data_IF_577739767558
#
_entry.id   IF_577739767558
#
_cell.length_a   1.000
_cell.length_b   1.000
_cell.length_c   1.000
_cell.angle_alpha   90.00
_cell.angle_beta   90.00
_cell.angle_gamma   90.00
#
_symmetry.space_group_name_H-M   'P 1'
#
loop_
_entity.id
_entity.type
_entity.pdbx_description
1 polymer ?
#
# COMPACT_ATOMS: atom_id res chain seq x y z
N UNK A 1 10.81 -19.47 7.39
CA UNK A 1 9.72 -19.31 8.05
C UNK A 1 9.72 -17.54 7.81
N UNK A 2 8.38 -17.44 6.81
CA UNK A 2 8.10 -16.01 7.10
C UNK A 2 7.47 -15.84 8.44
N UNK A 3 7.89 -14.11 8.89
CA UNK A 3 7.17 -14.33 10.41
C UNK A 3 6.58 -12.52 9.90
N UNK A 4 5.51 -12.58 10.28
CA UNK A 4 4.30 -11.11 10.21
C UNK A 4 5.32 -9.84 11.06
N UNK A 5 5.88 -8.85 11.30
CA UNK A 5 6.27 -7.59 11.55
C UNK A 5 5.31 -6.71 11.90
N UNK A 6 4.34 -6.50 11.32
CA UNK A 6 3.08 -6.25 11.85
C UNK A 6 1.89 -6.49 11.15
N UNK A 7 0.49 -6.32 11.55
CA UNK A 7 -0.65 -6.21 10.87
C UNK A 7 -1.63 -4.55 11.43
N UNK A 8 -1.68 -4.19 10.52
CA UNK A 8 -2.74 -2.83 10.85
C UNK A 8 -4.14 -2.95 10.16
N UNK A 9 -5.12 -2.66 10.93
CA UNK A 9 -6.21 -2.66 10.30
C UNK A 9 -7.33 -0.94 10.61
N UNK A 10 -7.64 -0.63 9.66
CA UNK A 10 -7.48 0.97 9.07
C UNK A 10 -9.27 0.90 9.00
N UNK A 11 -10.27 2.19 9.20
CA UNK A 11 -11.32 2.33 8.11
C UNK A 11 -11.08 3.87 7.75
N UNK A 12 -11.12 4.13 6.56
CA UNK A 12 -11.26 5.43 5.70
C UNK A 12 -12.81 5.94 5.86
N UNK A 13 -13.76 5.31 5.22
CA UNK A 13 -14.97 5.08 4.80
C UNK A 13 -16.12 4.90 5.60
N UNK A 14 -15.43 4.18 6.69
CA UNK A 14 -16.37 3.55 7.74
C UNK A 14 -17.31 2.65 6.85
N UNK A 15 -16.86 1.97 5.32
CA UNK A 15 -18.10 1.03 5.09
C UNK A 15 -16.80 -0.11 4.23
N UNK A 16 -15.39 0.25 4.84
CA UNK A 16 -14.41 -1.35 4.40
C UNK A 16 -13.51 -1.14 5.70
N UNK A 17 -12.99 -2.39 5.66
CA UNK A 17 -11.58 -2.68 6.14
C UNK A 17 -10.53 -2.42 5.11
N UNK A 18 -8.96 -1.54 5.64
CA UNK A 18 -8.05 -1.43 5.16
C UNK A 18 -7.25 -2.52 6.16
N UNK A 19 -6.83 -4.11 5.62
CA UNK A 19 -5.66 -4.34 6.12
C UNK A 19 -3.97 -4.23 6.04
N UNK A 20 -3.46 -4.07 6.15
CA UNK A 20 -2.13 -3.79 5.83
C UNK A 20 -1.35 -4.44 6.79
N UNK A 21 -0.08 -5.29 6.01
CA UNK A 21 0.84 -5.87 7.08
C UNK A 21 1.98 -5.68 6.29
N UNK A 22 2.97 -5.76 7.33
CA UNK A 22 4.65 -6.30 7.07
C UNK A 22 5.11 -7.63 7.67
N UNK A 23 6.36 -8.27 6.74
CA UNK A 23 7.05 -9.16 7.15
C UNK A 23 8.55 -8.90 7.89
N UNK A 24 8.59 -9.45 8.97
CA UNK A 24 10.28 -9.51 9.61
C UNK A 24 10.91 -9.87 8.08
N UNK A 25 12.14 -8.94 8.26
CA UNK A 25 13.36 -8.99 6.75
C UNK A 25 14.05 -10.61 7.28
N UNK A 26 13.67 -11.02 5.77
CA UNK A 26 14.37 -13.10 6.21
C UNK A 26 15.23 -13.29 4.73
N UNK A 27 16.09 -14.29 4.65
CA UNK A 27 16.41 -14.88 3.73
C UNK A 27 15.72 -15.20 2.71
N UNK A 28 14.83 -15.83 2.77
CA UNK A 28 13.63 -16.57 2.47
C UNK A 28 12.89 -15.83 1.65
N UNK A 29 12.93 -16.48 -0.02
CA UNK A 29 12.27 -16.16 -0.71
C UNK A 29 10.46 -15.91 -0.58
N UNK A 30 10.13 -14.69 -0.62
CA UNK A 30 8.70 -14.22 -0.81
C UNK A 30 7.75 -14.93 -1.28
N UNK A 31 8.32 -15.34 -2.91
CA UNK A 31 7.30 -16.26 -3.48
C UNK A 31 6.99 -17.40 -3.10
N UNK A 32 7.86 -17.77 -2.09
CA UNK A 32 7.31 -18.98 -1.83
C UNK A 32 6.61 -18.91 -0.67
N UNK A 33 5.60 -18.05 -0.57
CA UNK A 33 4.73 -17.62 0.43
C UNK A 33 3.34 -17.16 -0.26
N UNK A 34 2.07 -17.51 0.08
CA UNK A 34 0.70 -17.11 -0.11
C UNK A 34 0.38 -16.63 1.47
N UNK A 35 -0.74 -15.86 1.45
CA UNK A 35 -1.67 -15.66 2.40
C UNK A 35 -2.97 -15.62 2.25
N UNK A 36 -3.78 -15.75 3.43
CA UNK A 36 -5.17 -15.97 3.48
C UNK A 36 -5.56 -15.17 4.46
N UNK A 37 -6.80 -14.22 4.55
CA UNK A 37 -6.57 -13.95 5.58
C UNK A 37 -8.46 -14.27 5.94
N UNK A 38 -8.48 -14.30 7.50
CA UNK A 38 -9.31 -14.82 8.20
C UNK A 38 -10.02 -13.37 9.57
N UNK A 39 -11.45 -14.08 9.54
CA UNK A 39 -12.32 -12.82 10.60
C UNK A 39 -12.93 -14.01 11.20
N UNK A 40 -13.17 -13.01 12.07
CA UNK A 40 -14.10 -13.50 13.14
C UNK A 40 -14.32 -12.34 14.15
N UNK A 41 -15.92 -12.59 14.81
CA UNK A 41 -16.82 -11.34 15.34
C UNK A 41 -15.78 -11.73 17.25
N UNK A 42 -15.16 -12.54 17.30
CA UNK A 42 -14.67 -12.75 18.69
C UNK A 42 -12.73 -12.87 18.77
N UNK A 43 -11.99 -12.76 19.59
CA UNK A 43 -10.62 -12.84 19.36
C UNK A 43 -10.27 -14.42 19.81
N UNK A 44 -10.79 -15.36 18.90
CA UNK A 44 -10.70 -16.75 19.73
C UNK A 44 -9.33 -17.42 19.14
N UNK A 45 -8.30 -18.13 20.26
CA UNK A 45 -7.53 -18.78 19.74
C UNK A 45 -7.05 -19.65 18.50
N UNK A 46 -8.30 -20.39 18.34
CA UNK A 46 -8.74 -21.34 17.15
C UNK A 46 -9.62 -20.74 16.17
N UNK A 47 -8.73 -21.20 15.06
CA UNK A 47 -8.82 -20.42 13.72
C UNK A 47 -10.17 -21.39 12.83
N UNK A 48 -10.53 -22.40 13.64
CA UNK A 48 -12.30 -22.87 13.27
C UNK A 48 -12.85 -22.00 13.46
N UNK A 49 -13.43 -21.07 14.09
CA UNK A 49 -13.94 -19.76 14.08
C UNK A 49 -14.30 -18.66 13.62
N UNK A 50 -13.08 -18.85 12.41
CA UNK A 50 -12.52 -17.53 11.75
C UNK A 50 -13.40 -18.24 10.14
N UNK A 51 -13.95 -16.94 9.72
CA UNK A 51 -14.08 -16.81 8.26
C UNK A 51 -13.09 -16.29 7.16
N UNK A 52 -13.13 -17.69 6.03
CA UNK A 52 -11.81 -16.53 5.26
C UNK A 52 -12.85 -16.12 4.57
N UNK A 53 -11.68 -14.45 4.41
CA UNK A 53 -12.04 -13.32 3.65
C UNK A 53 -11.81 -13.50 2.50
N UNK A 54 -10.25 -14.00 1.97
CA UNK A 54 -9.73 -13.88 0.84
C UNK A 54 -8.50 -15.14 1.28
N UNK A 55 -7.96 -15.84 -0.09
CA UNK A 55 -6.76 -17.11 -0.19
C UNK A 55 -6.43 -16.45 -1.28
N UNK A 56 -5.19 -17.02 -1.13
CA UNK A 56 -4.18 -17.43 -2.17
C UNK A 56 -3.64 -16.22 -2.73
N UNK A 57 -3.33 -14.88 -1.51
CA UNK A 57 -3.01 -13.78 -2.00
C UNK A 57 -1.64 -13.93 -2.21
N UNK A 58 -1.01 -13.49 -3.27
CA UNK A 58 0.94 -13.57 -2.89
C UNK A 58 1.40 -12.60 -2.06
N UNK A 59 2.16 -13.04 -0.98
CA UNK A 59 2.88 -12.81 -0.03
C UNK A 59 3.86 -11.51 -0.68
N UNK A 60 3.91 -10.87 -1.59
CA UNK A 60 4.42 -9.66 -2.21
C UNK A 60 3.22 -8.85 -2.14
N UNK A 61 2.11 -8.62 -2.35
CA UNK A 61 1.10 -7.86 -1.38
C UNK A 61 1.18 -7.09 -0.07
N UNK A 62 1.37 -6.32 0.16
CA UNK A 62 1.23 -5.70 1.78
C UNK A 62 -0.04 -4.73 2.01
N UNK A 63 -0.89 -5.08 1.21
CA UNK A 63 -2.39 -5.17 2.21
C UNK A 63 -3.85 -5.64 1.02
N UNK A 64 -5.01 -5.46 1.58
CA UNK A 64 -5.85 -5.97 1.35
C UNK A 64 -7.24 -5.17 1.90
N UNK A 65 -8.10 -4.85 0.78
CA UNK A 65 -9.49 -4.03 1.70
C UNK A 65 -10.09 -5.23 1.79
N UNK A 66 -11.25 -5.45 2.95
CA UNK A 66 -12.32 -6.02 2.98
C UNK A 66 -13.40 -5.55 2.93
N UNK A 67 -14.48 -5.32 1.86
CA UNK A 67 -15.86 -4.46 1.73
C UNK A 67 -17.08 -5.18 2.00
N UNK A 68 -16.71 -6.73 2.27
CA UNK A 68 -17.75 -7.57 2.51
C UNK A 68 -18.84 -7.12 3.84
N UNK A 69 -18.13 -6.85 4.78
CA UNK A 69 -18.98 -5.84 6.20
C UNK A 69 -19.89 -5.00 5.72
N UNK A 70 -20.69 -4.85 5.62
CA UNK A 70 -22.18 -4.15 5.62
C UNK A 70 -21.71 -3.10 6.75
N UNK A 71 -21.39 -2.30 7.06
CA UNK A 71 -21.12 -1.46 8.50
C UNK A 71 -22.59 -0.84 8.94
N UNK A 72 -23.54 -0.46 8.40
CA UNK A 72 -24.77 -0.32 8.60
C UNK A 72 -25.64 -1.04 9.70
N UNK A 73 -25.13 -2.15 9.93
CA UNK A 73 -25.43 -3.25 10.82
C UNK A 73 -24.53 -3.30 11.61
N UNK A 74 -23.22 -3.14 11.46
CA UNK A 74 -21.81 -3.56 12.73
C UNK A 74 -20.94 -2.51 13.30
N UNK A 75 -22.51 -1.32 13.22
CA UNK A 75 -21.44 0.01 14.42
C UNK A 75 -21.37 0.02 15.37
N UNK A 76 -19.94 -0.07 15.82
CA UNK A 76 -19.83 -0.71 17.67
C UNK A 76 -19.25 -1.87 17.38
N UNK A 77 -19.49 -3.09 16.55
CA UNK A 77 -18.61 -4.82 16.52
C UNK A 77 -17.34 -4.53 16.24
N UNK A 78 -16.77 -4.87 17.02
CA UNK A 78 -14.85 -5.36 16.75
C UNK A 78 -14.73 -6.60 15.85
N UNK A 79 -14.10 -6.32 14.72
CA UNK A 79 -13.90 -7.21 14.02
C UNK A 79 -12.61 -8.10 14.26
N UNK A 80 -11.90 -8.88 14.38
CA UNK A 80 -10.81 -9.87 14.56
C UNK A 80 -9.91 -10.31 13.24
N UNK A 81 -9.18 -9.92 13.02
CA UNK A 81 -8.49 -10.84 11.58
C UNK A 81 -6.94 -11.19 12.33
N UNK A 82 -6.83 -12.18 11.35
CA UNK A 82 -5.78 -13.45 11.67
C UNK A 82 -5.27 -13.99 9.84
N UNK A 83 -3.97 -13.75 9.59
CA UNK A 83 -3.52 -14.29 8.84
C UNK A 83 -2.53 -15.52 8.49
N UNK A 84 -3.51 -15.87 8.02
CA UNK A 84 -2.89 -17.48 7.31
C UNK A 84 -1.46 -17.15 6.43
N UNK A 85 -0.27 -17.74 6.89
CA UNK A 85 0.92 -17.73 6.25
C UNK A 85 1.01 -19.18 5.39
N UNK A 86 0.66 -19.35 4.40
CA UNK A 86 1.24 -20.65 3.87
C UNK A 86 2.36 -20.81 2.67
N UNK A 87 3.44 -21.68 3.56
CA UNK A 87 4.42 -22.16 3.01
C UNK A 87 4.29 -23.32 1.89
N UNK A 88 4.43 -22.93 0.96
CA UNK A 88 4.15 -23.66 -1.05
C UNK A 88 4.95 -25.18 -0.76
N UNK A 89 6.11 -24.64 -0.16
CA UNK A 89 7.49 -25.37 -0.11
C UNK A 89 7.08 -26.52 0.49
N UNK A 90 6.55 -26.15 2.05
CA UNK A 90 6.29 -27.34 3.16
C UNK A 90 4.91 -27.78 3.42
N UNK A 91 4.36 -26.82 2.86
CA UNK A 91 2.78 -27.29 2.32
C UNK A 91 1.91 -26.67 4.03
N UNK A 92 2.86 -26.26 4.94
CA UNK A 92 2.43 -25.44 6.44
C UNK A 92 2.07 -24.12 6.25
N UNK A 93 1.18 -24.19 7.27
CA UNK A 93 -0.03 -23.25 7.22
C UNK A 93 0.38 -22.87 8.86
N UNK A 94 1.08 -21.23 8.82
CA UNK A 94 1.44 -20.53 10.37
C UNK A 94 0.35 -19.30 10.23
N UNK A 95 -0.59 -19.48 11.72
CA UNK A 95 -1.63 -18.16 11.60
C UNK A 95 -1.12 -16.77 12.94
N UNK A 96 -1.52 -16.09 12.12
CA UNK A 96 -0.53 -14.51 13.09
C UNK A 96 -1.55 -13.55 12.92
N UNK A 97 -1.99 -12.66 13.84
CA UNK A 97 -1.27 -12.57 15.02
C UNK A 97 -1.94 -13.50 15.96
N UNK A 98 -0.96 -13.50 17.15
CA UNK A 98 -1.52 -14.24 18.45
C UNK A 98 -1.33 -12.82 19.45
N UNK A 99 -2.92 -12.33 19.93
CA UNK A 99 -3.92 -12.24 19.91
C UNK A 99 -4.07 -12.03 18.40
N UNK A 100 -5.29 -12.05 18.09
CA UNK A 100 -5.69 -11.60 16.80
C UNK A 100 -5.59 -10.32 16.48
N UNK A 101 -5.25 -9.15 15.87
CA UNK A 101 -5.70 -8.35 15.44
C UNK A 101 -6.81 -7.30 15.24
N UNK A 102 -7.39 -5.93 15.65
CA UNK A 102 -8.54 -5.60 15.52
C UNK A 102 -8.39 -4.14 15.56
N UNK A 103 -9.39 -3.36 14.71
CA UNK A 103 -9.70 -1.99 14.99
C UNK A 103 -9.52 -1.17 16.03
N UNK A 104 -8.23 -1.17 16.56
CA UNK A 104 -8.45 -0.22 17.57
C UNK A 104 -8.66 1.26 18.06
N UNK A 105 -8.58 1.96 16.83
CA UNK A 105 -9.32 2.99 16.71
C UNK A 105 -11.09 3.43 16.61
N UNK A 106 -11.02 4.37 17.27
CA UNK A 106 -12.67 4.78 17.26
C UNK A 106 -12.89 5.11 15.89
N UNK A 107 -14.07 4.48 15.40
CA UNK A 107 -14.19 4.56 13.99
C UNK A 107 -14.45 6.23 13.40
N UNK A 108 -13.61 7.04 12.76
CA UNK A 108 -13.70 8.06 12.41
C UNK A 108 -15.01 9.20 12.11
N UNK A 109 -14.92 10.28 13.19
CA UNK A 109 -16.20 11.22 13.10
C UNK A 109 -17.08 11.30 11.67
N UNK A 110 -17.95 11.53 11.99
CA UNK A 110 -19.75 11.64 11.04
C UNK A 110 -19.00 12.43 9.83
N UNK A 111 -17.80 13.79 10.60
CA UNK A 111 -17.71 14.51 9.23
C UNK A 111 -16.48 14.32 8.91
N UNK A 112 -15.47 13.71 9.10
CA UNK A 112 -14.56 13.04 8.27
C UNK A 112 -15.34 11.83 7.42
N UNK A 113 -16.18 11.00 7.75
CA UNK A 113 -17.00 9.98 6.64
C UNK A 113 -17.50 10.64 5.06
N UNK A 114 -18.16 11.86 5.99
CA UNK A 114 -18.52 12.54 4.78
C UNK A 114 -17.93 13.26 3.96
N UNK A 115 -16.75 14.23 4.41
CA UNK A 115 -15.56 14.31 3.54
C UNK A 115 -14.89 13.28 2.81
N UNK A 116 -14.46 12.03 3.29
CA UNK A 116 -13.75 10.70 2.64
C UNK A 116 -14.56 11.03 1.26
N UNK A 117 -16.00 10.22 1.87
CA UNK A 117 -17.26 10.07 1.21
C UNK A 117 -17.58 11.00 -0.29
N UNK A 118 -17.28 12.30 -0.02
CA UNK A 118 -17.25 13.40 -1.32
C UNK A 118 -16.37 12.86 -2.14
N UNK A 119 -15.20 12.96 -1.28
CA UNK A 119 -13.80 12.89 -2.15
C UNK A 119 -14.10 12.04 -3.17
N UNK A 120 -14.54 10.28 -2.59
CA UNK A 120 -14.39 9.60 -3.42
C UNK A 120 -14.83 9.67 -4.66
N UNK A 121 -16.76 9.73 -4.22
CA UNK A 121 -17.88 10.38 -5.31
C UNK A 121 -16.74 11.49 -6.06
N UNK A 122 -16.26 12.02 -5.95
CA UNK A 122 -15.21 13.71 -7.15
C UNK A 122 -14.71 12.06 -7.81
N UNK A 123 -13.91 11.91 -7.07
CA UNK A 123 -12.89 10.53 -7.61
C UNK A 123 -13.58 9.63 -9.03
N UNK A 124 -14.38 8.97 -8.32
CA UNK A 124 -15.25 8.08 -9.01
C UNK A 124 -16.07 8.64 -9.83
N UNK A 125 -16.38 9.38 -10.13
CA UNK A 125 -17.89 10.32 -11.16
C UNK A 125 -17.41 10.22 -12.24
N UNK A 126 -17.73 9.60 -13.59
CA UNK A 126 -17.43 9.71 -14.71
C UNK A 126 -17.61 10.70 -15.76
N UNK A 127 -18.01 11.79 -15.14
CA UNK A 127 -17.83 13.21 -15.25
C UNK A 127 -16.57 13.91 -14.51
N UNK A 128 -15.74 13.29 -13.87
CA UNK A 128 -15.00 13.64 -12.80
C UNK A 128 -13.62 13.97 -13.40
N UNK A 129 -12.76 14.42 -12.85
CA UNK A 129 -10.64 14.45 -13.02
C UNK A 129 -10.63 12.78 -12.79
N UNK A 130 -10.99 12.15 -11.93
CA UNK A 130 -9.99 11.07 -11.56
C UNK A 130 -10.06 9.90 -12.41
N UNK A 131 -8.74 9.25 -12.50
CA UNK A 131 -8.32 8.17 -13.39
C UNK A 131 -7.47 7.18 -12.20
N UNK A 132 -7.44 6.17 -13.07
CA UNK A 132 -6.51 5.27 -12.46
C UNK A 132 -5.44 4.85 -12.66
N UNK A 133 -4.58 4.77 -11.12
CA UNK A 133 -3.32 4.66 -11.10
C UNK A 133 -2.51 3.47 -10.51
N UNK A 134 -1.94 2.93 -11.17
CA UNK A 134 -0.73 1.65 -10.61
C UNK A 134 0.22 2.35 -9.88
N UNK A 135 0.32 2.09 -8.24
CA UNK A 135 1.12 2.28 -7.16
C UNK A 135 2.31 0.99 -7.44
N UNK A 136 2.87 1.10 -7.56
CA UNK A 136 4.38 -0.27 -7.06
C UNK A 136 5.22 0.59 -5.90
N UNK A 137 4.69 0.12 -4.51
CA UNK A 137 5.43 0.59 -3.35
C UNK A 137 6.73 0.36 -3.35
N UNK A 138 7.84 1.36 -3.14
CA UNK A 138 9.24 0.34 -2.50
C UNK A 138 9.52 -0.58 -1.84
N UNK A 139 9.91 -1.80 -1.99
CA UNK A 139 10.10 -2.69 -0.91
C UNK A 139 11.77 -2.37 0.12
N UNK A 140 11.38 -2.15 1.52
CA UNK A 140 12.48 -1.65 2.10
C UNK A 140 12.81 -2.73 3.04
N UNK A 141 11.95 -3.68 3.06
CA UNK A 141 13.08 -4.95 3.58
C UNK A 141 12.48 -6.68 2.97
N UNK A 142 13.61 -7.55 3.52
CA UNK A 142 13.30 -8.77 3.01
C UNK A 142 14.49 -9.18 2.74
N UNK A 143 14.58 -10.01 1.61
CA UNK A 143 15.67 -11.00 1.39
C UNK A 143 16.62 -9.45 0.55
N UNK A 144 18.13 -9.73 0.78
CA UNK A 144 18.63 -8.33 0.13
C UNK A 144 19.44 -8.71 -1.52
N UNK A 145 19.24 -8.12 -2.34
CA UNK A 145 19.62 -8.28 -3.62
C UNK A 145 21.43 -8.90 -3.56
N UNK A 146 21.39 -10.28 -3.92
CA UNK A 146 22.56 -10.97 -4.26
C UNK A 146 23.62 -10.39 -4.87
N UNK A 147 22.78 -9.27 -6.45
CA UNK A 147 24.16 -8.80 -7.00
C UNK A 147 24.65 -7.74 -6.79
N UNK A 148 23.51 -6.80 -6.05
CA UNK A 148 24.31 -5.40 -5.38
C UNK A 148 24.38 -5.04 -4.48
N UNK A 149 23.89 -6.03 -3.55
CA UNK A 149 24.14 -5.38 -2.16
C UNK A 149 25.66 -5.60 -1.16
N UNK A 150 26.43 -5.12 -0.87
CA UNK A 150 27.08 -4.95 -0.09
C UNK A 150 27.05 -4.80 1.48
N UNK A 151 27.12 -6.13 2.28
CA UNK A 151 27.01 -6.69 3.33
C UNK A 151 28.10 -5.67 4.10
N UNK A 152 29.28 -5.45 3.97
CA UNK A 152 29.71 -4.56 5.08
C UNK A 152 29.36 -3.15 4.70
N UNK A 153 29.29 -2.60 3.91
CA UNK A 153 28.66 -1.01 3.86
C UNK A 153 27.09 -0.67 3.86
N UNK A 154 26.61 -2.30 4.08
CA UNK A 154 24.91 -2.04 4.13
C UNK A 154 24.71 -1.24 3.38
N UNK A 155 24.37 -1.27 1.94
CA UNK A 155 23.84 -0.46 1.03
C UNK A 155 24.17 -1.33 -0.14
N UNK A 156 23.11 -0.49 -1.57
CA UNK A 156 23.55 -1.16 -3.04
C UNK A 156 24.59 -0.54 -3.40
N UNK A 157 25.76 -1.11 -3.97
CA UNK A 157 26.23 -0.75 -4.87
C UNK A 157 26.00 0.01 -6.09
N UNK A 158 24.87 -0.45 -6.89
CA UNK A 158 24.35 -0.25 -7.98
C UNK A 158 23.24 0.01 -8.35
N UNK A 159 22.82 1.29 -8.53
CA UNK A 159 21.66 2.07 -8.28
C UNK A 159 20.85 1.96 -9.70
N UNK A 160 21.36 1.09 -10.73
CA UNK A 160 21.09 0.33 -11.58
C UNK A 160 20.88 -1.24 -12.21
N UNK A 161 20.83 -1.94 -10.72
CA UNK A 161 20.67 -3.36 -11.37
C UNK A 161 19.10 -4.26 -11.25
N UNK A 162 19.46 -4.69 -12.64
CA UNK A 162 18.36 -5.40 -12.99
C UNK A 162 17.69 -6.00 -11.66
N UNK A 163 18.23 -7.07 -10.82
CA UNK A 163 17.67 -7.62 -10.25
C UNK A 163 16.35 -6.84 -8.59
N UNK A 164 16.87 -6.04 -8.80
CA UNK A 164 16.30 -5.65 -7.61
C UNK A 164 15.81 -3.72 -7.86
N UNK A 165 16.14 -3.44 -9.74
CA UNK A 165 16.02 -2.20 -9.42
C UNK A 165 16.71 -0.81 -8.68
N UNK A 166 17.94 -1.40 -8.25
CA UNK A 166 18.20 -0.33 -7.32
C UNK A 166 17.85 -0.16 -5.77
N UNK A 167 17.13 -0.99 -5.37
CA UNK A 167 16.23 -0.78 -4.08
C UNK A 167 17.33 -1.52 -3.58
N UNK A 168 17.92 -2.61 -3.45
CA UNK A 168 18.97 -3.70 -2.61
C UNK A 168 18.04 -4.78 -2.04
N UNK A 169 16.84 -4.69 -2.55
CA UNK A 169 15.72 -5.37 -2.07
C UNK A 169 15.64 -6.76 -3.19
N UNK A 170 15.45 -7.90 -3.01
CA UNK A 170 15.08 -8.52 -4.32
C UNK A 170 13.22 -8.26 -4.74
N UNK A 171 13.36 -8.16 -5.57
CA UNK A 171 12.36 -7.91 -6.55
C UNK A 171 11.51 -6.52 -6.13
N UNK A 172 12.83 -6.00 -5.66
CA UNK A 172 12.54 -4.05 -5.38
C UNK A 172 11.62 -3.35 -4.96
N UNK A 173 10.24 -3.37 -6.07
CA UNK A 173 9.18 -3.39 -5.34
C UNK A 173 7.99 -4.30 -5.15
N UNK A 174 6.72 -3.81 -4.42
CA UNK A 174 5.45 -4.96 -4.22
C UNK A 174 4.61 -4.97 -5.20
N UNK A 175 3.83 -5.45 -5.46
CA UNK A 175 2.48 -5.80 -6.51
C UNK A 175 2.07 -4.65 -6.75
N UNK A 176 1.63 -4.27 -7.80
CA UNK A 176 0.46 -3.11 -8.14
C UNK A 176 -0.09 -3.01 -7.28
N UNK A 177 -0.90 -1.59 -6.95
CA UNK A 177 -2.36 -1.66 -6.29
C UNK A 177 -3.15 -1.00 -7.02
N UNK A 178 -3.80 -0.68 -7.95
CA UNK A 178 -4.59 0.36 -8.40
C UNK A 178 -5.43 1.22 -7.53
N UNK A 179 -5.25 2.28 -7.67
CA UNK A 179 -5.69 3.91 -6.74
C UNK A 179 -6.76 4.49 -8.26
N UNK A 180 -7.82 5.78 -7.39
CA UNK A 180 -8.53 6.59 -7.90
C UNK A 180 -7.33 7.72 -7.43
N UNK A 181 -7.34 8.64 -8.45
CA UNK A 181 -6.87 9.93 -8.34
C UNK A 181 -7.01 10.69 -9.61
N UNK A 182 -6.30 12.28 -9.17
CA UNK A 182 -6.43 12.92 -9.58
C UNK A 182 -5.40 13.83 -9.76
N UNK A 183 -5.01 14.27 -11.94
CA UNK A 183 -3.33 14.28 -11.72
C UNK A 183 -3.58 15.85 -12.15
N UNK A 184 -2.77 16.59 -11.60
CA UNK A 184 -2.19 18.29 -12.46
C UNK A 184 -1.11 18.43 -12.76
N UNK A 185 -1.23 18.66 -13.84
CA UNK A 185 -0.17 19.03 -14.96
C UNK A 185 0.57 20.13 -14.77
N UNK A 186 -0.51 21.46 -14.52
CA UNK A 186 -0.41 22.69 -14.46
C UNK A 186 -0.61 23.40 -13.03
N UNK A 187 0.43 22.97 -12.02
CA UNK A 187 0.34 23.82 -10.65
C UNK A 187 0.32 25.15 -11.30
N UNK A 188 -0.72 25.49 -9.98
CA UNK A 188 -0.70 26.78 -9.89
C UNK A 188 0.52 27.25 -9.33
N UNK A 189 1.01 28.90 -9.21
CA UNK A 189 2.01 29.59 -8.58
C UNK A 189 1.78 29.49 -7.21
N UNK A 190 0.78 29.48 -6.75
CA UNK A 190 0.40 29.61 -4.79
C UNK A 190 0.88 27.58 -4.70
N UNK A 191 0.54 26.94 -5.79
CA UNK A 191 1.11 25.16 -5.25
C UNK A 191 2.87 25.08 -5.15
N UNK A 192 3.61 26.12 -6.07
CA UNK A 192 4.75 26.29 -5.95
C UNK A 192 5.53 26.22 -4.51
N UNK A 193 5.00 27.54 -3.91
CA UNK A 193 5.56 27.51 -2.17
C UNK A 193 5.09 25.94 -1.57
N UNK A 194 4.10 25.22 -1.59
CA UNK A 194 3.81 24.33 -0.75
C UNK A 194 5.67 23.59 -1.19
N UNK A 195 5.81 22.92 -1.82
CA UNK A 195 7.09 21.86 -2.05
C UNK A 195 8.24 22.82 -2.44
N UNK A 196 8.58 23.81 -2.54
CA UNK A 196 9.36 24.36 -2.95
C UNK A 196 9.61 24.60 -4.19
N UNK A 197 11.07 23.93 -4.81
CA UNK A 197 11.35 24.27 -6.12
C UNK A 197 10.18 23.55 -7.10
N UNK A 198 10.29 24.00 -8.71
CA UNK A 198 9.27 23.11 -9.03
C UNK A 198 9.78 23.16 -10.80
N UNK A 199 9.78 21.88 -10.92
CA UNK A 199 10.14 21.47 -12.32
C UNK A 199 9.61 21.30 -13.63
N UNK A 200 9.37 21.41 -14.65
CA UNK A 200 8.67 21.29 -15.45
C UNK A 200 8.38 20.07 -15.92
N UNK A 201 8.93 18.54 -15.29
CA UNK A 201 8.98 17.99 -15.51
C UNK A 201 7.86 17.01 -14.44
N UNK A 202 7.67 17.56 -13.45
CA UNK A 202 6.48 17.50 -12.17
C UNK A 202 5.06 17.55 -12.37
N UNK A 203 4.30 17.27 -12.01
CA UNK A 203 3.62 16.73 -11.57
C UNK A 203 3.00 16.40 -10.24
N UNK A 204 1.35 17.42 -9.56
CA UNK A 204 0.85 16.67 -8.63
C UNK A 204 -0.45 15.47 -8.43
N UNK A 205 -0.22 14.58 -7.80
CA UNK A 205 -1.29 13.82 -7.83
C UNK A 205 -2.01 13.92 -6.52
N UNK A 206 -3.42 13.62 -6.47
CA UNK A 206 -4.71 14.33 -5.62
C UNK A 206 -5.33 12.94 -5.30
N UNK A 207 -4.89 12.00 -3.97
CA UNK A 207 -5.52 10.79 -3.65
C UNK A 207 -5.90 10.74 -2.60
N UNK A 208 -7.07 9.72 -2.16
CA UNK A 208 -7.32 9.09 -0.69
C UNK A 208 -5.79 8.90 0.05
N UNK A 209 -6.77 9.02 1.47
CA UNK A 209 -5.92 8.98 3.03
C UNK A 209 -4.85 7.42 2.63
N UNK A 210 -5.64 6.81 1.66
CA UNK A 210 -4.71 4.92 1.62
C UNK A 210 -5.29 4.38 0.35
N UNK A 211 -3.91 3.94 0.05
CA UNK A 211 -2.79 3.37 0.75
C UNK A 211 -1.72 4.56 1.24
N UNK A 212 -0.69 4.78 1.77
CA UNK A 212 -0.29 5.57 2.62
C UNK A 212 1.16 6.04 1.08
N UNK A 213 1.52 6.63 0.60
CA UNK A 213 2.51 6.70 -0.62
C UNK A 213 3.35 7.69 0.34
N UNK A 214 5.01 6.67 -0.38
CA UNK A 214 6.17 7.49 0.51
C UNK A 214 7.21 8.02 -0.79
N UNK A 215 8.14 8.58 -0.23
CA UNK A 215 9.13 9.29 -1.37
C UNK A 215 10.17 7.82 -2.05
N UNK A 216 10.24 7.76 -3.37
CA UNK A 216 10.36 6.80 -4.46
C UNK A 216 9.38 5.56 -4.11
N UNK A 217 7.85 5.83 -3.78
CA UNK A 217 7.05 4.79 -4.90
C UNK A 217 7.37 5.18 -6.23
N UNK A 218 6.95 4.10 -6.83
CA UNK A 218 6.91 4.09 -8.12
C UNK A 218 5.16 4.45 -8.17
N UNK A 219 4.48 5.39 -9.42
CA UNK A 219 3.26 5.40 -9.91
C UNK A 219 2.82 5.54 -11.32
N UNK A 220 2.63 4.49 -12.14
CA UNK A 220 1.98 4.38 -13.54
C UNK A 220 0.59 5.48 -13.64
N UNK A 221 0.52 5.76 -14.61
CA UNK A 221 -0.86 6.78 -14.92
C UNK A 221 -1.22 5.73 -16.43
N UNK A 222 -2.36 5.86 -16.68
CA UNK A 222 -3.08 5.41 -17.83
C UNK A 222 -2.39 5.72 -19.02
N UNK A 223 -1.41 6.47 -19.22
CA UNK A 223 -0.68 6.37 -20.75
C UNK A 223 0.32 5.98 -20.35
N UNK A 224 0.47 4.51 -19.49
CA UNK A 224 1.78 3.20 -18.76
C UNK A 224 3.32 4.74 -18.79
N UNK A 225 3.02 5.91 -18.34
CA UNK A 225 4.12 6.60 -18.17
C UNK A 225 4.18 6.46 -16.52
N UNK A 226 5.73 6.38 -16.07
CA UNK A 226 6.33 6.28 -14.99
C UNK A 226 6.49 7.56 -14.16
N UNK A 227 6.14 7.64 -13.05
CA UNK A 227 6.72 8.75 -11.84
C UNK A 227 7.04 8.14 -10.88
N UNK A 228 8.01 9.08 -10.36
CA UNK A 228 9.15 8.79 -8.93
C UNK A 228 8.10 9.25 -7.67
N UNK A 229 7.60 9.24 -6.85
CA UNK A 229 7.28 9.96 -5.42
C UNK A 229 8.48 10.62 -5.03
N UNK A 230 7.96 12.13 -5.34
CA UNK A 230 9.43 13.14 -4.63
C UNK A 230 9.38 12.98 -3.28
N UNK A 231 7.54 13.64 -2.88
CA UNK A 231 7.07 14.14 -1.27
C UNK A 231 6.09 13.94 -1.64
N UNK A 232 5.46 13.55 -0.32
CA UNK A 232 4.22 13.30 0.03
C UNK A 232 3.30 14.52 1.10
N UNK A 233 2.43 15.31 0.84
CA UNK A 233 1.73 16.19 1.98
C UNK A 233 0.89 15.38 2.29
N UNK A 234 0.27 15.02 3.93
CA UNK A 234 -1.21 14.72 4.12
C UNK A 234 -1.67 15.97 4.41
N UNK A 235 -3.10 15.46 4.35
CA UNK A 235 -4.70 16.58 4.81
C UNK A 235 -4.72 15.41 6.04
N UNK A 236 -4.61 15.91 7.04
CA UNK A 236 -5.16 14.71 8.39
C UNK A 236 -6.60 15.69 8.74
N UNK A 237 -7.12 14.88 9.50
CA UNK A 237 -8.50 15.55 10.54
C UNK A 237 -8.74 14.45 11.43
N UNK A 238 -8.36 14.64 12.98
CA UNK A 238 -8.18 13.54 14.17
C UNK A 238 -7.13 13.13 14.42
N UNK A 239 -5.77 12.71 13.91
CA UNK A 239 -5.22 11.64 13.68
C UNK A 239 -5.14 10.80 12.01
N UNK A 240 -6.63 11.14 11.56
CA UNK A 240 -6.92 10.25 9.95
C UNK A 240 -6.58 11.28 8.83
N UNK A 241 -6.11 10.37 7.83
CA UNK A 241 -4.95 10.96 6.48
C UNK A 241 -6.66 10.98 5.68
N UNK A 242 -7.34 12.01 5.23
CA UNK A 242 -7.93 12.51 4.30
C UNK A 242 -7.56 12.24 3.26
N UNK A 243 -6.46 12.94 2.68
CA UNK A 243 -6.25 13.03 1.39
C UNK A 243 -4.69 13.35 1.59
N UNK A 244 -3.93 12.48 0.27
CA UNK A 244 -2.64 13.20 0.08
C UNK A 244 -2.55 13.66 -1.16
N UNK A 245 -1.96 15.08 -1.04
CA UNK A 245 -1.15 15.97 -2.30
C UNK A 245 0.86 15.23 -2.31
N UNK A 246 0.67 14.88 -3.95
CA UNK A 246 2.11 14.03 -3.93
C UNK A 246 2.86 14.55 -4.78
N UNK A 247 3.93 14.99 -4.92
CA UNK A 247 4.53 15.52 -6.09
C UNK A 247 5.62 14.37 -6.75
N UNK A 248 5.20 14.31 -7.94
CA UNK A 248 5.86 12.85 -8.72
C UNK A 248 6.57 13.60 -9.79
N UNK A 249 7.81 13.30 -10.15
CA UNK A 249 8.62 13.59 -11.33
C UNK A 249 8.55 12.18 -12.39
N UNK A 250 8.51 12.87 -13.77
CA UNK A 250 8.35 12.10 -15.09
C UNK A 250 9.66 11.10 -14.63
N UNK A 251 9.61 9.95 -15.33
CA UNK A 251 10.95 9.04 -15.05
C UNK A 251 11.15 8.89 -17.07
N UNK A 252 12.08 9.29 -17.35
CA UNK A 252 12.88 9.01 -18.80
C UNK A 252 12.29 7.59 -19.07
N UNK A 253 11.87 7.34 -20.13
CA UNK A 253 11.04 5.83 -21.05
C UNK A 253 12.66 5.19 -20.88
N UNK A 254 13.55 5.32 -21.21
CA UNK A 254 14.77 4.57 -21.38
C UNK A 254 15.30 4.25 -20.09
N UNK A 255 14.68 4.51 -18.77
CA UNK A 255 14.93 4.29 -17.15
C UNK A 255 14.82 2.76 -17.35
N UNK A 256 15.38 1.64 -16.33
CA UNK A 256 15.41 0.45 -16.42
C UNK A 256 13.66 -0.30 -15.33
N UNK A 257 13.34 0.89 -15.03
CA UNK A 257 11.51 0.77 -14.29
C UNK A 257 10.84 0.42 -15.12
N UNK A 258 10.72 1.27 -16.35
CA UNK A 258 9.67 0.87 -17.35
C UNK A 258 10.20 -0.46 -18.04
N UNK A 259 10.92 -1.22 -18.00
CA UNK A 259 11.31 -2.94 -18.69
C UNK A 259 10.86 -3.57 -17.64
N UNK A 260 11.04 -2.94 -16.55
CA UNK A 260 10.54 -3.97 -15.24
C UNK A 260 9.29 -4.10 -14.33
N UNK A 261 8.56 -2.86 -14.63
CA UNK A 261 7.26 -2.72 -14.16
C UNK A 261 5.96 -2.36 -14.86
N UNK A 262 6.34 -2.14 -16.10
CA UNK A 262 5.11 -2.18 -17.28
C UNK A 262 5.33 -3.36 -18.42
#
# INVERSE_FOLDING_TARGET
>A
MLTLSSLDILTYDGQSYNISWDFIATEELITNYEVDIYRSESPVSGISQYEIVESGLSANLYSYVDTSISQLLDIGRPWFYKLGIHDLVTSGITYQPEPAAYLKDEVPDKIFREIVRRKNINLNNSRGSGRDFKIFKRRTWGTHCSVCWDSSLQRTTDSNCTTCSGTGWLNGYYDSLTIRGMKNTSPKLSQINMFGEWKPSDSLLYVLGYPPLKPKDIISDDDNHLWTVVQVRTIERLGYIIEQIVQMALLAQDELLYKQLL
#
